data_IF_336146320746
#
_entry.id   IF_336146320746
#
_cell.length_a   1.000
_cell.length_b   1.000
_cell.length_c   1.000
_cell.angle_alpha   90.00
_cell.angle_beta   90.00
_cell.angle_gamma   90.00
#
_symmetry.space_group_name_H-M   'P 1'
#
loop_
_entity.id
_entity.type
_entity.pdbx_description
1 polymer ?
2 water ?
#
# COMPACT_ATOMS: atom_id res chain seq x y z
N UNK A 12 10.88 -11.49 2.53
CA UNK A 12 10.19 -11.36 1.26
C UNK A 12 8.78 -10.81 1.45
N UNK A 13 8.50 -10.28 2.63
CA UNK A 13 7.18 -9.77 2.96
C UNK A 13 7.26 -8.31 3.39
N UNK A 14 6.12 -7.64 3.29
CA UNK A 14 5.93 -6.28 3.76
C UNK A 14 4.71 -6.28 4.68
N UNK A 15 4.83 -5.59 5.82
CA UNK A 15 3.70 -5.42 6.73
C UNK A 15 2.96 -4.14 6.38
N UNK A 16 1.66 -4.25 6.16
CA UNK A 16 0.84 -3.14 5.68
C UNK A 16 -0.28 -2.86 6.68
N UNK A 17 -0.26 -1.67 7.26
CA UNK A 17 -1.35 -1.21 8.11
C UNK A 17 -2.42 -0.55 7.24
N UNK A 18 -3.66 -0.97 7.43
CA UNK A 18 -4.81 -0.54 6.65
C UNK A 18 -5.73 0.33 7.50
N UNK A 19 -6.70 1.01 6.88
CA UNK A 19 -7.65 1.80 7.67
C UNK A 19 -8.50 0.91 8.56
N UNK A 20 -9.11 1.55 9.57
CA UNK A 20 -9.97 0.87 10.54
C UNK A 20 -9.19 -0.18 11.34
N UNK A 21 -7.93 0.14 11.65
CA UNK A 21 -7.07 -0.71 12.47
C UNK A 21 -6.91 -2.12 11.90
N UNK A 22 -7.02 -2.25 10.58
CA UNK A 22 -6.75 -3.53 9.93
C UNK A 22 -5.27 -3.64 9.59
N UNK A 23 -4.84 -4.87 9.31
CA UNK A 23 -3.46 -5.13 8.95
C UNK A 23 -3.39 -6.39 8.10
N UNK A 24 -2.35 -6.46 7.27
CA UNK A 24 -2.18 -7.58 6.35
C UNK A 24 -0.70 -7.71 6.03
N UNK A 25 -0.32 -8.90 5.59
CA UNK A 25 1.04 -9.19 5.14
C UNK A 25 0.97 -9.54 3.66
N UNK A 26 1.83 -8.92 2.86
CA UNK A 26 1.87 -9.15 1.42
C UNK A 26 3.23 -9.73 1.05
N UNK A 27 3.24 -10.65 0.10
CA UNK A 27 4.46 -11.25 -0.40
C UNK A 27 4.99 -10.45 -1.59
N UNK A 28 6.30 -10.27 -1.64
CA UNK A 28 6.95 -9.46 -2.66
C UNK A 28 7.70 -10.39 -3.60
N UNK A 29 7.24 -10.47 -4.84
CA UNK A 29 7.99 -11.11 -5.91
C UNK A 29 8.92 -10.10 -6.56
N UNK A 30 9.97 -10.61 -7.21
CA UNK A 30 10.97 -9.74 -7.80
C UNK A 30 10.35 -8.83 -8.85
N UNK A 31 10.55 -7.52 -8.69
CA UNK A 31 10.11 -6.54 -9.66
C UNK A 31 8.70 -6.03 -9.49
N UNK A 32 8.00 -6.43 -8.43
CA UNK A 32 6.63 -5.99 -8.22
C UNK A 32 6.56 -4.50 -7.92
N UNK A 33 5.58 -3.83 -8.51
CA UNK A 33 5.25 -2.50 -8.03
C UNK A 33 4.35 -2.61 -6.80
N UNK A 34 4.29 -1.53 -6.03
CA UNK A 34 3.47 -1.53 -4.82
C UNK A 34 2.00 -1.78 -5.17
N UNK A 35 1.54 -1.23 -6.29
CA UNK A 35 0.17 -1.46 -6.76
C UNK A 35 -0.11 -2.94 -6.94
N UNK A 36 0.71 -3.62 -7.75
CA UNK A 36 0.51 -5.05 -7.98
C UNK A 36 0.72 -5.85 -6.70
N UNK A 37 1.60 -5.37 -5.81
CA UNK A 37 1.89 -6.10 -4.58
C UNK A 37 0.70 -6.12 -3.64
N UNK A 38 -0.01 -4.99 -3.52
CA UNK A 38 -1.11 -4.86 -2.58
C UNK A 38 -2.48 -5.03 -3.23
N UNK A 39 -2.52 -5.36 -4.52
CA UNK A 39 -3.78 -5.43 -5.25
C UNK A 39 -4.73 -6.46 -4.63
N UNK A 40 -4.25 -7.69 -4.45
CA UNK A 40 -5.12 -8.75 -3.94
C UNK A 40 -5.58 -8.47 -2.52
N UNK A 41 -4.66 -8.02 -1.65
CA UNK A 41 -5.00 -7.83 -0.25
C UNK A 41 -6.01 -6.71 -0.05
N UNK A 42 -5.93 -5.66 -0.87
CA UNK A 42 -6.92 -4.59 -0.78
C UNK A 42 -8.26 -5.04 -1.35
N UNK A 43 -8.23 -5.84 -2.41
CA UNK A 43 -9.47 -6.33 -3.00
C UNK A 43 -10.24 -7.22 -2.03
N UNK A 44 -9.54 -7.97 -1.18
CA UNK A 44 -10.21 -8.80 -0.18
C UNK A 44 -10.96 -7.92 0.81
N UNK A 45 -10.34 -6.80 1.22
CA UNK A 45 -10.99 -5.85 2.11
C UNK A 45 -12.01 -4.98 1.39
N UNK A 46 -12.21 -5.17 0.09
CA UNK A 46 -13.14 -4.35 -0.65
C UNK A 46 -12.61 -2.99 -1.03
N UNK A 47 -11.30 -2.86 -1.23
CA UNK A 47 -10.67 -1.58 -1.51
C UNK A 47 -9.85 -1.69 -2.79
N UNK A 48 -9.67 -0.54 -3.45
CA UNK A 48 -8.86 -0.42 -4.64
C UNK A 48 -7.66 0.48 -4.36
N UNK A 49 -6.47 0.12 -4.85
CA UNK A 49 -5.29 0.95 -4.55
C UNK A 49 -5.38 2.36 -5.12
N UNK A 50 -5.94 2.52 -6.32
CA UNK A 50 -6.02 3.85 -6.92
C UNK A 50 -6.97 4.78 -6.18
N UNK A 51 -7.73 4.26 -5.21
CA UNK A 51 -8.57 5.08 -4.35
C UNK A 51 -7.94 5.31 -2.99
N UNK A 52 -6.64 5.05 -2.85
CA UNK A 52 -5.95 5.13 -1.58
C UNK A 52 -4.60 5.82 -1.76
N UNK A 53 -4.01 6.20 -0.63
CA UNK A 53 -2.64 6.67 -0.57
C UNK A 53 -1.84 5.75 0.34
N UNK A 54 -0.55 5.59 0.03
CA UNK A 54 0.31 4.67 0.76
C UNK A 54 1.51 5.43 1.30
N UNK A 55 1.90 5.10 2.53
CA UNK A 55 2.99 5.75 3.23
C UNK A 55 4.01 4.72 3.69
N UNK A 56 5.25 5.17 3.83
CA UNK A 56 6.33 4.37 4.40
C UNK A 56 6.53 4.82 5.84
N UNK A 57 6.41 3.89 6.78
CA UNK A 57 6.54 4.20 8.20
C UNK A 57 8.00 4.09 8.61
N UNK A 58 8.62 5.22 8.91
CA UNK A 58 10.01 5.27 9.37
C UNK A 58 10.07 6.03 10.68
N UNK A 59 10.70 5.43 11.68
CA UNK A 59 10.83 6.02 13.01
C UNK A 59 9.47 6.40 13.59
N UNK A 61 7.32 8.28 11.57
CA UNK A 61 6.84 9.31 10.66
C UNK A 61 6.29 8.70 9.38
N UNK A 62 5.19 9.26 8.88
CA UNK A 62 4.56 8.80 7.64
C UNK A 62 5.17 9.57 6.47
N UNK A 63 5.97 8.88 5.65
CA UNK A 63 6.52 9.49 4.45
C UNK A 63 5.76 8.97 3.24
N UNK A 64 5.22 9.83 2.38
CA UNK A 64 4.41 9.34 1.26
C UNK A 64 5.28 8.74 0.16
N UNK A 65 4.74 7.70 -0.48
CA UNK A 65 5.38 7.05 -1.62
C UNK A 65 4.32 6.79 -2.69
N UNK A 66 4.79 6.56 -3.91
CA UNK A 66 3.89 6.32 -5.02
C UNK A 66 3.52 4.85 -5.18
N UNK A 67 2.41 4.62 -5.87
CA UNK A 67 1.99 3.24 -6.13
C UNK A 67 2.86 2.55 -7.16
N UNK A 68 3.69 3.29 -7.89
CA UNK A 68 4.64 2.71 -8.83
C UNK A 68 5.99 2.44 -8.19
N UNK A 69 6.07 2.49 -6.86
CA UNK A 69 7.30 2.15 -6.15
C UNK A 69 7.65 0.69 -6.38
N UNK A 70 8.94 0.42 -6.58
CA UNK A 70 9.45 -0.95 -6.65
C UNK A 70 9.42 -1.56 -5.26
N UNK A 71 8.53 -2.53 -5.05
CA UNK A 71 8.29 -3.06 -3.71
C UNK A 71 9.45 -3.90 -3.19
N UNK A 72 10.35 -4.35 -4.07
CA UNK A 72 11.50 -5.14 -3.63
C UNK A 72 12.41 -4.34 -2.72
N UNK A 73 12.43 -3.01 -2.87
CA UNK A 73 13.24 -2.16 -2.02
C UNK A 73 12.63 -1.93 -0.65
N UNK A 74 11.39 -2.35 -0.43
CA UNK A 74 10.69 -2.11 0.83
C UNK A 74 10.48 -3.38 1.64
N UNK A 75 11.09 -4.49 1.23
CA UNK A 75 10.96 -5.75 1.96
C UNK A 75 11.39 -5.54 3.40
N UNK A 76 10.57 -6.03 4.33
CA UNK A 76 10.88 -5.94 5.74
C UNK A 76 10.46 -4.65 6.41
N UNK A 77 9.86 -3.71 5.69
CA UNK A 77 9.43 -2.45 6.26
C UNK A 77 7.94 -2.50 6.60
N UNK A 78 7.46 -1.42 7.20
CA UNK A 78 6.05 -1.26 7.54
C UNK A 78 5.46 -0.12 6.72
N UNK A 79 4.29 -0.36 6.14
CA UNK A 79 3.60 0.66 5.36
C UNK A 79 2.25 0.97 5.99
N UNK A 80 1.69 2.12 5.60
CA UNK A 80 0.35 2.52 6.02
C UNK A 80 -0.43 2.97 4.79
N UNK A 81 -1.66 2.49 4.67
CA UNK A 81 -2.54 2.85 3.56
C UNK A 81 -3.73 3.63 4.11
N UNK A 82 -4.01 4.78 3.50
CA UNK A 82 -5.12 5.65 3.88
C UNK A 82 -6.05 5.86 2.69
N UNK A 83 -7.31 6.15 2.99
CA UNK A 83 -8.25 6.52 1.93
C UNK A 83 -7.97 7.92 1.42
N UNK A 84 -8.05 8.09 0.10
CA UNK A 84 -8.05 9.43 -0.45
C UNK A 84 -9.33 10.15 -0.06
N UNK A 85 -9.24 11.47 0.08
CA UNK A 85 -10.43 12.27 0.29
C UNK A 85 -11.32 12.17 -0.94
N UNK A 86 -12.64 12.14 -0.71
CA UNK A 86 -13.60 11.92 -1.79
C UNK A 86 -13.84 13.22 -2.54
N UNK A 87 -12.96 13.48 -3.51
CA UNK A 87 -13.09 14.64 -4.39
C UNK A 87 -13.22 14.11 -5.81
N UNK A 88 -14.09 14.68 -6.65
CA UNK A 88 -14.26 14.16 -8.01
C UNK A 88 -12.96 14.23 -8.81
N UNK A 89 -12.85 13.32 -9.78
CA UNK A 89 -11.68 13.20 -10.63
C UNK A 89 -12.01 13.61 -12.06
N UNK A 90 -10.96 13.83 -12.85
CA UNK A 90 -11.09 14.10 -14.27
C UNK A 90 -11.01 12.84 -15.11
N UNK A 91 -11.11 11.67 -14.49
CA UNK A 91 -11.01 10.39 -15.18
C UNK A 91 -12.39 9.87 -15.58
#
# INVERSE_FOLDING_TARGET
GPLGSDPSKTSNTIRVFLPNSQRTVVNVRNGMSLHDCLMKALKVRGLQPECCAVYRLQDGEKKPIGWNTDAAWLIGEELQVEFLDHVPLTTHNF
#
